data_IF_152982485241
#
_entry.id   IF_152982485241
#
_cell.length_a   1.000
_cell.length_b   1.000
_cell.length_c   1.000
_cell.angle_alpha   90.00
_cell.angle_beta   90.00
_cell.angle_gamma   90.00
#
_symmetry.space_group_name_H-M   'P 1'
#
loop_
_entity.id
_entity.type
_entity.pdbx_description
1 polymer ?
#
# COMPACT_ATOMS: atom_id res chain seq x y z
N UNK A 1 -13.98 -7.04 15.21
CA UNK A 1 -14.47 -6.98 13.44
C UNK A 1 -14.50 -5.66 12.62
N UNK A 2 -13.76 -4.37 12.85
CA UNK A 2 -13.77 -3.08 12.22
C UNK A 2 -13.09 -3.15 10.91
N UNK A 3 -13.37 -3.56 9.31
CA UNK A 3 -12.96 -3.84 8.40
C UNK A 3 -13.22 -1.90 8.24
N UNK A 4 -11.72 -1.63 8.42
CA UNK A 4 -11.49 -0.54 7.91
C UNK A 4 -12.04 -0.09 6.46
N UNK A 5 -13.29 0.59 6.87
CA UNK A 5 -13.89 1.24 5.04
C UNK A 5 -13.12 2.43 5.01
N UNK A 6 -11.69 1.80 4.46
CA UNK A 6 -11.11 3.26 3.58
C UNK A 6 -11.87 4.00 2.88
N UNK A 7 -11.69 5.10 3.43
CA UNK A 7 -12.86 6.25 1.74
C UNK A 7 -11.93 5.97 0.84
N UNK A 8 -12.96 5.71 -0.34
CA UNK A 8 -12.61 5.82 -1.84
C UNK A 8 -11.76 7.29 -2.20
N UNK A 9 -12.11 8.14 -1.34
CA UNK A 9 -11.13 9.53 -1.33
C UNK A 9 -9.76 9.47 -0.77
N UNK A 10 -9.21 8.59 0.44
CA UNK A 10 -8.49 8.09 0.75
C UNK A 10 -7.26 7.14 -0.85
N UNK A 11 -7.95 6.44 -1.00
CA UNK A 11 -7.22 5.48 -2.28
C UNK A 11 -6.94 6.00 -3.26
N UNK A 12 -7.61 7.30 -3.89
CA UNK A 12 -7.40 8.02 -4.90
C UNK A 12 -6.41 8.99 -4.33
N UNK A 13 -5.90 9.34 -3.09
CA UNK A 13 -4.69 10.48 -2.90
C UNK A 13 -4.27 9.88 -2.97
N UNK A 14 -4.01 8.20 -2.70
CA UNK A 14 -2.54 7.66 -2.14
C UNK A 14 -2.18 7.15 -3.35
N UNK A 15 -3.24 7.12 -4.61
CA UNK A 15 -2.28 6.24 -5.65
C UNK A 15 -1.91 7.62 -6.45
N UNK A 16 -1.97 9.14 -6.07
CA UNK A 16 -2.34 9.85 -7.52
C UNK A 16 -0.91 10.94 -6.32
N UNK A 17 -0.37 10.78 -5.27
CA UNK A 17 0.65 11.50 -4.98
C UNK A 17 1.99 10.66 -5.18
N UNK A 18 2.53 11.89 -5.78
CA UNK A 18 3.57 11.76 -6.89
C UNK A 18 4.82 11.29 -5.37
N UNK A 19 4.88 10.82 -4.71
CA UNK A 19 6.22 10.27 -3.59
C UNK A 19 5.64 8.99 -3.43
N UNK A 20 6.83 8.47 -3.12
CA UNK A 20 6.54 6.75 -2.74
C UNK A 20 6.01 6.57 -1.25
N UNK A 21 4.67 6.01 -1.60
CA UNK A 21 3.87 5.98 0.24
C UNK A 21 4.05 4.49 0.14
N UNK A 22 3.86 3.87 1.25
CA UNK A 22 3.73 2.52 1.78
C UNK A 22 2.88 2.92 3.02
N UNK A 23 2.07 1.75 3.53
CA UNK A 23 1.35 1.39 4.58
C UNK A 23 1.56 0.18 5.05
N UNK A 24 2.34 0.10 6.27
CA UNK A 24 2.45 -1.02 7.13
C UNK A 24 2.06 -1.39 8.30
N UNK A 25 2.13 -2.50 9.40
CA UNK A 25 1.64 -2.84 10.45
C UNK A 25 2.86 -2.11 11.70
N UNK A 26 2.41 -2.42 12.72
CA UNK A 26 3.25 -2.46 13.47
C UNK A 26 4.53 -3.17 13.74
N UNK A 27 4.18 -4.33 13.01
CA UNK A 27 5.48 -5.34 13.16
C UNK A 27 6.05 -5.27 11.44
N UNK A 28 5.82 -3.80 11.25
CA UNK A 28 6.68 -3.31 9.28
C UNK A 28 5.91 -4.71 8.50
N UNK A 29 5.41 -5.37 8.52
CA UNK A 29 4.83 -5.68 7.44
C UNK A 29 4.01 -5.00 6.38
N UNK A 30 4.10 -4.84 5.02
CA UNK A 30 2.98 -4.30 4.17
C UNK A 30 2.18 -4.16 3.92
N UNK A 31 1.34 -3.31 4.28
CA UNK A 31 -0.48 -3.42 3.89
C UNK A 31 -0.74 -2.71 2.50
N UNK A 32 0.12 -1.83 2.02
CA UNK A 32 -0.26 -1.29 0.41
C UNK A 32 0.87 -0.53 0.29
N UNK A 33 0.84 -0.33 -1.33
CA UNK A 33 1.83 0.60 -1.74
C UNK A 33 1.21 1.04 -2.70
N UNK A 34 1.90 2.44 -3.36
CA UNK A 34 1.60 3.02 -4.27
C UNK A 34 2.33 3.02 -5.50
N UNK A 35 1.27 3.34 -6.79
CA UNK A 35 2.34 3.22 -7.76
C UNK A 35 3.61 3.49 -8.08
N UNK A 36 3.92 5.00 -7.48
CA UNK A 36 5.26 5.88 -7.29
C UNK A 36 6.68 4.86 -6.62
N UNK A 37 5.69 3.99 -5.56
CA UNK A 37 6.69 3.70 -4.51
C UNK A 37 7.56 2.48 -5.64
N UNK A 38 6.23 1.66 -6.72
CA UNK A 38 6.58 0.27 -7.02
C UNK A 38 7.60 0.45 -8.35
N UNK A 39 7.28 1.55 -8.84
CA UNK A 39 8.01 2.40 -10.10
C UNK A 39 9.65 3.13 -9.46
N UNK A 40 9.84 3.37 -8.52
CA UNK A 40 10.98 3.95 -7.45
C UNK A 40 11.65 2.50 -6.82
N UNK A 41 11.08 1.76 -6.35
CA UNK A 41 11.68 0.53 -5.81
C UNK A 41 12.00 -0.36 -6.71
N UNK A 42 11.63 -0.76 -7.84
CA UNK A 42 11.80 -1.64 -8.86
C UNK A 42 10.70 -2.69 -8.59
N UNK A 43 9.70 -2.88 -7.56
CA UNK A 43 9.10 -4.23 -7.39
C UNK A 43 7.35 -3.94 -8.08
N UNK A 44 6.98 -5.01 -8.28
CA UNK A 44 5.97 -4.87 -8.62
C UNK A 44 4.79 -5.26 -7.78
N UNK A 45 3.47 -4.32 -7.79
CA UNK A 45 2.57 -4.29 -7.19
C UNK A 45 2.12 -5.96 -6.33
N UNK A 46 2.57 -6.42 -6.92
CA UNK A 46 1.85 -8.34 -6.80
C UNK A 46 3.50 -9.10 -5.79
N UNK A 47 4.96 -8.43 -5.78
CA UNK A 47 5.73 -8.39 -5.07
C UNK A 47 5.40 -8.11 -3.72
N UNK A 48 4.58 -6.75 -3.13
CA UNK A 48 4.33 -6.43 -2.21
C UNK A 48 3.32 -7.07 -1.71
N UNK A 49 2.82 -7.76 -2.51
CA UNK A 49 1.86 -8.81 -1.70
C UNK A 49 1.72 -9.96 -0.95
N UNK A 50 3.18 -10.41 -1.19
CA UNK A 50 3.68 -11.87 -0.50
C UNK A 50 3.46 -11.79 1.41
N UNK A 51 2.42 -11.10 1.68
CA UNK A 51 2.42 -11.42 2.79
C UNK A 51 1.24 -10.86 3.72
N UNK A 52 0.35 -10.63 2.76
CA UNK A 52 -1.55 -10.91 3.74
C UNK A 52 -1.63 -12.08 3.17
N UNK A 53 -1.54 -13.52 3.87
CA UNK A 53 -2.00 -14.42 4.69
C UNK A 53 -1.54 -15.00 5.70
N UNK A 54 -2.55 -14.68 6.93
CA UNK A 54 -2.62 -15.08 8.36
C UNK A 54 -4.55 -14.55 8.56
#
# INVERSE_FOLDING_TARGET
>A
MIAHMIPETYRYIFGNVNDASFIHDLEAHFLDVNRIACERLGYTRDAVEIRIKR
#
